data_IF_883952744550
#
_entry.id   IF_883952744550
#
_cell.length_a   1.000
_cell.length_b   1.000
_cell.length_c   1.000
_cell.angle_alpha   90.00
_cell.angle_beta   90.00
_cell.angle_gamma   90.00
#
_symmetry.space_group_name_H-M   'P 1'
#
loop_
_entity.id
_entity.type
_entity.pdbx_description
1 polymer ?
#
# COMPACT_ATOMS: atom_id res chain seq x y z
N UNK A 1 -30.61 -16.09 -16.22
CA UNK A 1 -30.47 -15.66 -14.78
C UNK A 1 -28.63 -14.75 -15.28
N UNK A 2 -29.08 -13.81 -14.94
CA UNK A 2 -28.20 -12.52 -15.31
C UNK A 2 -27.48 -12.28 -13.77
N UNK A 3 -26.39 -13.13 -13.89
CA UNK A 3 -25.31 -12.07 -12.49
C UNK A 3 -25.29 -10.96 -12.60
N UNK A 4 -25.41 -9.86 -12.17
CA UNK A 4 -25.12 -8.26 -11.97
C UNK A 4 -23.59 -8.66 -11.28
N UNK A 5 -22.94 -8.67 -12.24
CA UNK A 5 -21.08 -8.27 -11.72
C UNK A 5 -21.28 -7.11 -10.71
N UNK A 6 -21.26 -7.40 -9.98
CA UNK A 6 -21.30 -5.98 -8.84
C UNK A 6 -19.33 -5.39 -8.96
N UNK A 7 -19.31 -4.67 -10.10
CA UNK A 7 -18.73 -3.84 -10.46
C UNK A 7 -19.29 -2.82 -9.85
N UNK A 8 -19.18 -2.66 -8.73
CA UNK A 8 -19.49 -1.76 -7.94
C UNK A 8 -18.53 -0.81 -6.53
N UNK A 9 -18.56 0.34 -7.96
CA UNK A 9 -17.48 1.49 -7.00
C UNK A 9 -16.52 1.36 -6.33
N UNK A 10 -14.72 2.68 -6.93
CA UNK A 10 -14.46 2.36 -5.99
C UNK A 10 -14.30 2.35 -4.50
N UNK A 11 -14.06 1.74 -3.55
CA UNK A 11 -14.27 1.14 -2.36
C UNK A 11 -13.87 2.57 -1.53
N UNK A 12 -14.37 3.20 -0.87
CA UNK A 12 -14.76 3.43 0.45
C UNK A 12 -13.79 3.53 1.47
N UNK A 13 -12.85 4.58 2.27
CA UNK A 13 -11.95 4.32 3.20
C UNK A 13 -12.73 3.71 4.25
N UNK A 14 -12.71 2.84 4.90
CA UNK A 14 -13.12 2.30 6.08
C UNK A 14 -14.00 0.84 5.54
N UNK A 15 -14.38 1.03 3.76
CA UNK A 15 -15.38 -0.57 3.94
C UNK A 15 -14.36 -1.70 3.75
N UNK A 16 -15.22 -2.63 3.65
CA UNK A 16 -14.72 -3.68 3.32
C UNK A 16 -14.60 -4.27 2.29
N UNK A 17 -13.70 -4.76 1.80
CA UNK A 17 -13.03 -5.55 0.13
C UNK A 17 -13.52 -6.56 -0.13
N UNK A 18 -14.67 -6.52 -0.75
CA UNK A 18 -14.91 -8.01 -0.92
C UNK A 18 -14.10 -8.94 -1.45
N UNK A 19 -13.14 -8.62 -2.06
CA UNK A 19 -12.36 -9.50 -2.47
C UNK A 19 -11.39 -10.42 -1.60
N UNK A 20 -11.16 -9.14 -0.51
CA UNK A 20 -9.79 -9.84 0.43
C UNK A 20 -10.51 -9.89 1.61
N UNK A 21 -11.46 -9.45 1.66
CA UNK A 21 -12.65 -9.28 3.71
C UNK A 21 -12.12 -8.14 4.08
N UNK A 22 -11.03 -7.68 4.10
CA UNK A 22 -10.20 -6.30 4.65
C UNK A 22 -10.66 -5.01 4.79
N UNK A 23 -10.49 -4.58 6.14
CA UNK A 23 -11.26 -3.36 5.74
C UNK A 23 -9.63 -2.32 5.12
N UNK A 24 -10.75 -1.53 3.96
CA UNK A 24 -9.54 -0.48 3.56
C UNK A 24 -9.08 0.61 4.37
N UNK A 25 -7.99 1.16 4.16
CA UNK A 25 -7.51 2.15 5.29
C UNK A 25 -7.00 2.98 4.47
N UNK A 26 -6.62 3.00 3.75
CA UNK A 26 -6.37 4.60 2.38
C UNK A 26 -5.81 4.00 1.24
N UNK A 27 -5.72 4.71 0.08
CA UNK A 27 -5.91 4.63 -1.37
C UNK A 27 -5.53 5.43 -2.01
N UNK A 28 -4.65 5.15 -3.25
CA UNK A 28 -3.96 5.99 -4.29
C UNK A 28 -4.67 5.55 -5.58
N UNK A 29 -5.20 6.88 -6.17
CA UNK A 29 -4.96 6.62 -7.39
C UNK A 29 -3.75 6.78 -8.67
N UNK A 30 -3.90 6.16 -9.57
CA UNK A 30 -2.54 6.38 -10.13
C UNK A 30 -3.09 6.37 -11.69
N UNK A 31 -2.50 7.32 -12.56
CA UNK A 31 -2.66 7.10 -14.09
C UNK A 31 -2.42 5.70 -14.45
N UNK A 32 -3.63 5.04 -15.45
CA UNK A 32 -3.28 3.43 -15.67
C UNK A 32 -3.07 3.72 -17.41
N UNK A 33 -2.52 2.59 -17.56
CA UNK A 33 -2.60 2.12 -19.11
C UNK A 33 -3.77 2.09 -19.52
N UNK A 34 -3.54 1.72 -20.84
CA UNK A 34 -5.16 1.95 -21.95
C UNK A 34 -6.43 0.92 -21.69
N UNK A 35 -5.94 -0.10 -20.61
CA UNK A 35 -6.42 -1.23 -20.23
C UNK A 35 -7.54 -1.23 -18.79
N UNK A 36 -7.53 0.38 -18.27
CA UNK A 36 -8.23 0.12 -16.79
C UNK A 36 -9.31 1.21 -16.48
N UNK A 37 -9.76 0.37 -15.70
CA UNK A 37 -11.52 0.89 -14.98
C UNK A 37 -11.93 2.13 -14.64
N UNK A 38 -11.68 3.21 -14.59
CA UNK A 38 -12.52 4.47 -14.71
C UNK A 38 -11.99 5.30 -15.33
N UNK A 39 -12.56 6.41 -16.17
CA UNK A 39 -12.18 7.71 -16.93
C UNK A 39 -12.70 9.25 -15.70
N UNK A 40 -11.37 9.53 -15.30
CA UNK A 40 -11.31 11.23 -14.70
C UNK A 40 -11.53 12.08 -15.89
N UNK A 41 -12.21 13.58 -15.56
CA UNK A 41 -11.56 14.97 -15.99
C UNK A 41 -10.37 15.14 -15.35
N UNK A 42 -8.86 15.40 -15.54
CA UNK A 42 -8.29 15.83 -15.02
C UNK A 42 -8.35 17.57 -14.58
N UNK A 43 -7.85 17.53 -13.26
CA UNK A 43 -8.28 18.20 -11.66
C UNK A 43 -6.73 19.76 -12.34
N UNK A 44 -5.85 19.34 -13.32
CA UNK A 44 -5.06 20.52 -13.13
C UNK A 44 -5.64 21.50 -14.17
N UNK A 45 -5.13 22.42 -14.28
CA UNK A 45 -5.61 23.86 -15.02
C UNK A 45 -5.09 23.46 -16.38
N UNK A 46 -3.72 22.77 -16.72
CA UNK A 46 -3.18 22.97 -17.66
C UNK A 46 -3.83 21.26 -18.35
N UNK A 47 -4.75 20.92 -18.12
CA UNK A 47 -4.63 19.23 -18.22
C UNK A 47 -6.59 19.79 -18.33
N UNK A 48 -7.21 20.42 -17.86
CA UNK A 48 -8.56 20.72 -17.84
C UNK A 48 -9.09 20.12 -19.33
N UNK A 49 -10.18 19.46 -18.90
CA UNK A 49 -11.06 18.59 -20.08
C UNK A 49 -9.99 17.52 -20.84
N UNK A 50 -8.84 16.91 -20.22
CA UNK A 50 -8.21 15.41 -21.04
C UNK A 50 -8.73 14.73 -19.69
N UNK A 51 -9.80 13.67 -20.21
CA UNK A 51 -10.03 12.00 -19.78
C UNK A 51 -8.66 11.17 -19.46
N UNK A 52 -8.51 10.90 -18.00
CA UNK A 52 -7.40 10.22 -17.70
C UNK A 52 -8.00 8.86 -17.28
N UNK A 53 -7.52 7.97 -18.05
CA UNK A 53 -7.83 6.63 -17.20
C UNK A 53 -6.75 6.29 -16.02
N UNK A 54 -7.60 6.35 -14.89
CA UNK A 54 -6.79 5.70 -13.40
C UNK A 54 -7.20 4.29 -13.00
N UNK A 55 -6.24 3.83 -12.20
CA UNK A 55 -6.49 2.52 -11.44
C UNK A 55 -6.41 3.01 -9.85
N UNK A 56 -7.47 2.88 -9.03
CA UNK A 56 -7.00 2.75 -7.72
C UNK A 56 -6.60 1.71 -6.93
N UNK A 57 -5.57 2.09 -6.45
CA UNK A 57 -4.39 1.32 -4.82
C UNK A 57 -5.04 1.02 -4.07
N UNK A 58 -5.67 0.13 -3.47
CA UNK A 58 -6.47 0.34 -2.11
C UNK A 58 -5.26 -0.31 -0.64
N UNK A 59 -5.01 0.50 0.07
CA UNK A 59 -4.24 0.12 1.31
C UNK A 59 -5.21 -1.05 2.38
N UNK A 60 -4.68 -2.06 2.92
CA UNK A 60 -5.11 -2.88 4.16
C UNK A 60 -4.45 -2.89 4.86
N UNK A 61 -4.89 -3.62 5.93
CA UNK A 61 -3.90 -4.37 7.20
C UNK A 61 -4.78 -6.08 6.96
N UNK A 62 -4.23 -7.00 7.20
CA UNK A 62 -4.61 -8.20 7.04
C UNK A 62 -4.37 -8.97 8.25
N UNK A 63 -3.35 -8.17 9.01
CA UNK A 63 -3.49 -8.19 10.48
C UNK A 63 -1.91 -8.87 11.16
N UNK A 64 -1.18 -9.77 9.77
CA UNK A 64 0.24 -10.04 10.01
C UNK A 64 1.37 -9.46 10.63
N UNK A 65 1.05 -8.12 10.64
CA UNK A 65 2.26 -7.29 10.97
C UNK A 65 2.08 -6.85 12.62
N UNK A 66 0.42 -7.09 13.23
CA UNK A 66 -0.81 -5.77 13.88
C UNK A 66 -0.63 -6.57 15.01
N UNK A 67 0.22 -6.78 16.34
CA UNK A 67 0.16 -7.41 17.54
C UNK A 67 -1.18 -6.97 18.04
N UNK A 68 -1.41 -5.61 17.56
CA UNK A 68 -2.74 -5.11 18.68
C UNK A 68 -3.80 -5.69 18.35
N UNK A 69 -4.27 -5.86 17.17
CA UNK A 69 -5.28 -6.78 16.05
C UNK A 69 -5.60 -5.41 15.13
N UNK A 70 -6.53 -5.71 14.24
CA UNK A 70 -6.79 -4.77 13.31
C UNK A 70 -7.18 -5.58 12.09
N UNK A 71 -6.62 -6.60 11.80
CA UNK A 71 -7.46 -7.43 10.43
C UNK A 71 -8.03 -9.00 10.80
N UNK A 72 -8.08 -9.64 9.72
CA UNK A 72 -9.25 -11.06 10.16
C UNK A 72 -7.87 -12.02 10.16
N UNK A 73 -6.75 -11.77 10.09
CA UNK A 73 -5.77 -12.73 10.35
C UNK A 73 -4.85 -12.98 11.36
N UNK A 74 -4.83 -12.35 12.20
CA UNK A 74 -3.82 -11.95 13.22
C UNK A 74 -2.71 -11.71 13.17
N UNK A 75 -1.71 -11.72 14.20
CA UNK A 75 -0.57 -11.38 13.94
C UNK A 75 0.42 -12.72 14.37
N UNK A 76 1.21 -12.07 13.27
CA UNK A 76 2.69 -13.67 13.06
C UNK A 76 3.40 -13.05 13.78
N UNK A 77 4.24 -13.69 15.08
CA UNK A 77 5.09 -13.57 15.69
C UNK A 77 6.36 -13.29 14.79
N UNK A 78 6.92 -14.10 13.89
CA UNK A 78 7.90 -14.04 13.02
C UNK A 78 7.43 -12.71 12.30
N UNK A 79 6.91 -11.91 12.00
CA UNK A 79 6.60 -10.48 11.56
C UNK A 79 7.17 -9.62 12.24
N UNK A 80 7.32 -8.58 11.27
CA UNK A 80 7.89 -7.25 12.07
C UNK A 80 6.67 -6.13 12.14
N UNK A 81 6.40 -6.00 13.27
CA UNK A 81 5.61 -5.01 14.17
C UNK A 81 5.17 -3.87 12.90
N UNK A 82 3.99 -3.91 12.44
CA UNK A 82 3.45 -2.97 11.42
C UNK A 82 3.54 -1.09 12.50
N UNK A 83 4.14 -0.27 12.45
CA UNK A 83 4.48 1.79 12.75
C UNK A 83 3.04 1.54 12.86
N UNK A 84 3.11 2.63 13.84
CA UNK A 84 2.17 3.46 14.28
C UNK A 84 1.47 4.77 13.15
N UNK A 85 2.22 5.49 12.29
CA UNK A 85 2.25 5.98 11.78
C UNK A 85 2.18 5.47 10.10
N UNK A 86 1.86 3.91 9.56
CA UNK A 86 1.74 3.19 8.97
C UNK A 86 1.12 3.80 7.55
N UNK A 87 -0.14 4.48 8.33
CA UNK A 87 -1.28 5.46 7.50
C UNK A 87 -0.68 6.34 6.55
N UNK A 88 -0.06 7.21 7.29
CA UNK A 88 1.25 8.22 6.83
C UNK A 88 2.25 8.01 5.66
N UNK A 89 2.84 6.59 6.01
CA UNK A 89 3.66 6.30 5.27
C UNK A 89 3.24 6.06 3.82
N UNK A 90 1.86 5.43 4.43
CA UNK A 90 1.27 5.04 2.76
C UNK A 90 1.19 5.94 1.97
N UNK A 91 0.62 7.47 2.71
CA UNK A 91 0.31 8.57 1.60
C UNK A 91 1.46 8.50 1.23
N UNK A 92 2.79 8.54 1.95
CA UNK A 92 3.89 9.40 1.47
C UNK A 92 4.55 8.58 0.27
N UNK A 93 4.16 7.45 0.30
CA UNK A 93 4.53 6.58 -0.58
C UNK A 93 4.88 6.31 -2.00
N UNK A 94 5.89 5.90 -2.90
CA UNK A 94 5.76 5.88 -4.19
C UNK A 94 6.46 4.73 -5.13
N UNK A 95 5.78 4.77 -5.82
CA UNK A 95 6.23 3.20 -7.04
C UNK A 95 7.04 3.72 -7.28
N UNK A 96 8.43 2.50 -7.41
CA UNK A 96 9.31 3.29 -8.17
C UNK A 96 9.79 1.86 -9.52
N UNK A 97 10.03 2.51 -10.76
CA UNK A 97 9.55 1.92 -12.26
C UNK A 97 10.61 0.67 -11.91
N UNK A 98 11.62 0.45 -11.33
CA UNK A 98 12.29 -1.00 -11.19
C UNK A 98 11.34 -1.71 -9.92
N UNK A 99 10.73 -1.25 -9.25
CA UNK A 99 9.99 -1.92 -7.96
C UNK A 99 8.25 -2.45 -8.48
N UNK A 100 7.45 -2.39 -9.55
CA UNK A 100 6.33 -1.60 -9.31
C UNK A 100 5.72 -2.30 -8.65
N UNK A 101 5.75 -3.82 -8.25
CA UNK A 101 4.64 -4.19 -7.61
C UNK A 101 4.82 -4.07 -5.77
N UNK A 102 5.97 -3.07 -5.29
CA UNK A 102 5.82 -2.55 -4.32
C UNK A 102 5.69 -0.73 -4.43
N UNK A 103 5.54 -0.03 -3.44
CA UNK A 103 5.10 1.14 -2.64
C UNK A 103 6.04 0.94 -2.12
N UNK A 104 6.89 2.47 -2.07
CA UNK A 104 7.64 2.31 -0.67
C UNK A 104 8.06 3.62 -0.34
N UNK A 105 7.88 3.80 1.18
CA UNK A 105 8.43 5.34 1.93
C UNK A 105 9.34 5.24 2.70
N UNK A 106 9.92 6.65 2.51
CA UNK A 106 11.19 7.11 3.00
C UNK A 106 10.81 8.11 4.70
N UNK A 107 11.60 7.71 6.25
CA UNK A 107 10.75 8.08 7.19
C UNK A 107 12.68 8.28 8.09
N UNK A 108 12.96 9.40 8.48
CA UNK A 108 14.22 9.43 8.76
C UNK A 108 13.75 9.58 10.82
N UNK A 109 14.09 8.85 11.34
CA UNK A 109 14.34 8.43 12.46
C UNK A 109 15.26 8.63 13.29
N UNK A 110 15.44 9.26 13.90
CA UNK A 110 16.80 8.69 15.31
C UNK A 110 17.76 9.02 14.47
N UNK A 111 17.90 10.23 13.37
CA UNK A 111 19.07 10.38 12.50
C UNK A 111 19.47 8.88 11.36
N UNK A 112 18.41 8.18 11.58
CA UNK A 112 18.70 6.64 10.48
C UNK A 112 17.60 7.09 9.66
N UNK A 113 17.63 7.03 8.43
CA UNK A 113 16.32 6.52 6.98
C UNK A 113 16.20 5.39 7.36
N UNK A 114 15.27 5.22 7.37
CA UNK A 114 14.09 4.25 7.59
C UNK A 114 13.37 3.67 6.06
N UNK A 115 13.48 2.52 5.30
CA UNK A 115 12.61 2.45 4.41
C UNK A 115 11.95 1.21 4.64
N UNK A 116 10.22 1.72 4.57
CA UNK A 116 9.15 1.14 4.68
C UNK A 116 8.85 0.72 3.21
N UNK A 117 8.11 -0.74 2.91
CA UNK A 117 7.99 -1.25 2.38
C UNK A 117 6.29 -1.88 2.01
N UNK A 118 5.65 -0.80 1.23
CA UNK A 118 3.90 -1.95 1.23
C UNK A 118 3.80 -2.75 -0.32
N UNK A 119 3.65 -3.83 0.00
CA UNK A 119 3.84 -5.11 -0.95
C UNK A 119 1.95 -5.23 -1.64
N UNK A 120 2.14 -5.08 -3.14
CA UNK A 120 1.05 -5.50 -4.04
C UNK A 120 0.75 -7.03 -3.77
N UNK A 121 -0.16 -7.68 -3.40
CA UNK A 121 -0.99 -9.07 -3.21
C UNK A 121 -1.61 -9.74 -4.63
N UNK A 122 -0.99 -9.31 -5.47
CA UNK A 122 -1.05 -8.94 -6.24
C UNK A 122 -3.03 -9.05 -7.52
N UNK A 123 -3.30 -8.73 -6.55
CA UNK A 123 -5.22 -7.92 -6.78
C UNK A 123 -5.59 -6.62 -7.01
N UNK A 124 -3.98 -5.87 -6.82
CA UNK A 124 -4.18 -4.29 -6.70
C UNK A 124 -3.75 -3.95 -4.93
N UNK A 125 -4.41 -4.79 -4.45
CA UNK A 125 -4.29 -4.18 -2.73
C UNK A 125 -3.35 -4.64 -2.45
N UNK A 126 -2.65 -3.81 -1.55
CA UNK A 126 -1.15 -3.48 -0.75
C UNK A 126 -1.27 -2.79 0.51
N UNK A 127 -0.09 -4.35 1.42
CA UNK A 127 0.21 -4.58 2.57
C UNK A 127 1.21 -4.09 3.06
N UNK A 128 1.56 -3.62 4.49
CA UNK A 128 2.91 -3.29 4.84
C UNK A 128 3.44 -4.47 4.98
N UNK A 129 4.55 -4.88 4.71
CA UNK A 129 5.62 -5.75 4.56
C UNK A 129 6.58 -5.78 5.12
N UNK A 130 7.02 -4.92 5.82
CA UNK A 130 8.37 -4.71 6.60
C UNK A 130 8.80 -3.15 6.47
N UNK A 131 9.90 -3.03 7.51
CA UNK A 131 11.06 -1.67 7.10
C UNK A 131 12.72 -2.45 7.10
N UNK A 132 13.40 -1.33 6.95
CA UNK A 132 14.85 -1.78 7.08
C UNK A 132 14.77 -1.65 8.52
N UNK A 133 14.02 -0.98 9.30
CA UNK A 133 14.54 -1.28 11.13
C UNK A 133 13.26 -1.84 11.53
N UNK A 134 12.77 -3.11 10.65
CA UNK A 134 11.81 -3.86 11.43
C UNK A 134 12.12 -4.93 12.43
N UNK A 135 11.13 -4.58 13.52
CA UNK A 135 11.39 -5.48 14.52
C UNK A 135 10.40 -6.81 15.02
N UNK A 136 10.49 -7.39 14.96
CA UNK A 136 9.02 -8.21 15.67
C UNK A 136 8.54 -7.50 17.45
N UNK A 137 7.46 -8.45 17.72
CA UNK A 137 6.48 -7.73 18.90
C UNK A 137 7.76 -8.05 20.36
N UNK A 138 8.94 -9.30 19.91
CA UNK A 138 9.56 -8.94 21.11
C UNK A 138 11.31 -8.36 20.75
N UNK A 139 11.18 -7.79 19.96
CA UNK A 139 12.59 -6.98 19.67
C UNK A 139 13.39 -7.17 19.02
N UNK A 140 13.14 -8.79 18.00
CA UNK A 140 14.12 -9.35 17.45
C UNK A 140 14.00 -8.86 15.61
N UNK A 141 15.11 -8.94 15.53
CA UNK A 141 15.33 -8.11 14.01
C UNK A 141 15.00 -8.53 13.04
N UNK A 142 13.66 -8.21 12.01
CA UNK A 142 13.12 -8.62 11.15
C UNK A 142 13.45 -7.50 10.08
N UNK A 143 14.37 -6.74 9.76
CA UNK A 143 14.65 -5.52 8.98
C UNK A 143 14.47 -6.47 7.46
N UNK A 144 13.74 -4.98 6.61
CA UNK A 144 13.96 -5.70 5.44
C UNK A 144 15.46 -5.59 4.55
N UNK A 145 16.36 -6.48 3.49
CA UNK A 145 17.43 -6.32 3.42
C UNK A 145 17.98 -4.86 2.62
N UNK A 146 18.76 -4.16 3.10
CA UNK A 146 19.44 -2.33 2.18
C UNK A 146 19.22 -3.15 0.60
N UNK A 147 19.84 -4.37 0.55
CA UNK A 147 20.14 -4.42 -0.87
C UNK A 147 18.68 -4.77 -1.71
N UNK A 148 17.55 -5.32 -1.27
CA UNK A 148 16.08 -5.24 -1.50
C UNK A 148 15.34 -3.41 -1.78
N UNK A 149 16.42 -2.30 -1.49
CA UNK A 149 15.99 -1.31 -1.25
C UNK A 149 15.78 -0.99 -3.11
N UNK A 150 15.14 -0.47 -3.51
CA UNK A 150 15.47 0.11 -4.98
C UNK A 150 16.44 1.34 -5.49
N UNK A 151 17.63 1.28 -5.38
CA UNK A 151 18.64 2.40 -5.86
C UNK A 151 18.20 3.30 -5.81
N UNK A 152 17.10 3.76 -6.81
CA UNK A 152 16.87 5.82 -6.63
C UNK A 152 16.20 5.98 -5.89
N UNK A 153 16.32 5.37 -4.20
CA UNK A 153 15.56 5.83 -3.29
C UNK A 153 16.96 5.61 -2.45
N UNK A 154 17.88 4.96 -2.23
CA UNK A 154 19.01 5.23 -1.62
C UNK A 154 19.51 6.34 -2.03
N UNK A 155 19.51 7.13 -1.15
CA UNK A 155 20.20 8.76 -0.74
C UNK A 155 21.98 8.30 -0.28
#
# INVERSE_FOLDING_TARGET
MWVHNAECCDLGIGEINPRTGHKVLASHKIEAGSNSDYIIEATKPSAKGKLVNTKTQYYENPGHHDPKGGGNVGYNSTKSVLPENHIELWNKSVIVKSDPKNRWAVETKNSKTIYHRFQDDGNGNFHWNGSTDGKTARGEARAIKIDDVPKELKR
#
